data_IF_470218925540
#
_entry.id   IF_470218925540
#
_cell.length_a   1.000
_cell.length_b   1.000
_cell.length_c   1.000
_cell.angle_alpha   90.00
_cell.angle_beta   90.00
_cell.angle_gamma   90.00
#
_symmetry.space_group_name_H-M   'P 1'
#
loop_
_entity.id
_entity.type
_entity.pdbx_description
1 polymer ?
#
# COMPACT_ATOMS: atom_id res chain seq x y z
N UNK A 1 3.33 19.16 8.27
CA UNK A 1 2.78 19.18 6.97
C UNK A 1 1.87 17.70 8.59
N UNK A 2 0.28 17.77 8.43
CA UNK A 2 0.02 17.12 9.38
C UNK A 2 -0.37 15.27 8.27
N UNK A 3 0.45 14.50 8.94
CA UNK A 3 -0.52 13.28 8.59
C UNK A 3 -1.53 12.33 9.61
N UNK A 4 -2.23 12.41 8.03
CA UNK A 4 -3.94 11.15 8.34
C UNK A 4 -3.66 10.12 9.43
N UNK A 5 -2.58 9.26 8.93
CA UNK A 5 -2.15 8.15 10.19
C UNK A 5 -0.91 7.99 10.68
N UNK A 6 -0.61 7.77 11.57
CA UNK A 6 0.70 7.17 12.06
C UNK A 6 1.43 6.38 10.83
N UNK A 7 2.75 6.49 10.92
CA UNK A 7 3.81 5.79 10.06
C UNK A 7 3.55 4.06 9.86
N UNK A 8 3.28 3.74 10.93
CA UNK A 8 3.13 2.21 11.52
C UNK A 8 4.47 1.60 11.78
N UNK A 9 4.41 0.47 11.68
CA UNK A 9 5.39 -0.84 11.97
C UNK A 9 6.08 -0.96 10.46
N UNK A 10 7.00 -1.57 10.15
CA UNK A 10 8.16 -2.19 9.11
C UNK A 10 7.32 -3.59 8.65
N UNK A 11 7.42 -3.78 7.50
CA UNK A 11 6.83 -4.58 6.46
C UNK A 11 7.95 -5.33 6.58
N UNK A 12 7.32 -7.06 6.03
CA UNK A 12 8.16 -7.97 5.94
C UNK A 12 8.73 -7.43 4.58
N UNK A 13 10.89 -7.70 4.46
CA UNK A 13 11.35 -7.96 2.90
C UNK A 13 10.63 -9.37 2.37
N UNK A 14 9.74 -9.98 2.76
CA UNK A 14 9.31 -10.90 1.37
C UNK A 14 7.80 -10.53 0.34
N UNK A 15 7.87 -9.23 0.73
CA UNK A 15 6.58 -8.77 0.22
C UNK A 15 7.08 -7.25 -0.52
N UNK A 16 8.10 -7.02 0.48
CA UNK A 16 8.23 -5.30 -0.36
C UNK A 16 9.92 -5.72 -0.56
N UNK A 17 10.07 -4.32 -1.34
CA UNK A 17 11.77 -4.30 -1.83
C UNK A 17 12.08 -3.13 -0.95
N UNK A 18 13.06 -2.26 -0.11
CA UNK A 18 13.07 -1.64 0.63
C UNK A 18 12.47 -1.22 2.03
N UNK A 19 12.15 0.03 3.11
CA UNK A 19 11.62 -0.19 3.55
C UNK A 19 10.35 0.79 3.38
N UNK A 20 9.41 -0.17 3.90
CA UNK A 20 7.99 0.36 3.91
C UNK A 20 7.11 0.46 5.20
N UNK A 21 5.98 0.54 5.78
CA UNK A 21 5.25 0.45 7.07
C UNK A 21 4.34 0.77 6.58
N UNK A 22 3.39 -0.09 7.37
CA UNK A 22 1.95 0.00 7.67
C UNK A 22 1.14 -0.15 8.97
N UNK A 23 -0.08 1.12 8.42
CA UNK A 23 -0.67 1.15 10.07
C UNK A 23 -2.04 0.48 9.75
N UNK A 24 -2.29 -0.40 10.20
CA UNK A 24 -3.71 -1.32 9.99
C UNK A 24 -4.66 0.18 10.57
N UNK A 25 -5.78 0.39 9.64
CA UNK A 25 -7.30 1.05 9.82
C UNK A 25 -8.56 0.34 9.98
N UNK A 26 -8.45 -0.57 9.33
CA UNK A 26 -10.08 -1.55 9.26
C UNK A 26 -9.42 -2.86 8.96
N UNK A 27 -10.05 -3.81 10.27
CA UNK A 27 -9.55 -5.56 9.44
C UNK A 27 -10.95 -5.87 8.45
N UNK A 28 -10.85 -6.52 7.61
CA UNK A 28 -12.00 -7.61 7.06
C UNK A 28 -13.20 -8.34 8.65
N UNK A 29 -14.09 -8.30 8.62
CA UNK A 29 -15.34 -8.52 9.14
C UNK A 29 -16.64 -9.09 8.37
N UNK A 30 -17.65 -10.20 8.83
CA UNK A 30 -18.47 -10.12 8.43
C UNK A 30 -19.60 -9.47 7.76
N UNK A 31 -19.44 -8.45 7.83
CA UNK A 31 -20.43 -7.44 7.30
C UNK A 31 -19.18 -6.20 6.12
N UNK A 32 -18.43 -6.17 6.52
CA UNK A 32 -17.19 -5.48 5.19
C UNK A 32 -16.16 -6.69 5.04
N UNK A 33 -15.98 -7.25 3.78
CA UNK A 33 -15.18 -8.57 3.21
C UNK A 33 -13.78 -7.74 2.67
N UNK A 34 -13.23 -6.61 3.33
CA UNK A 34 -12.72 -5.63 2.61
C UNK A 34 -11.79 -5.65 3.89
N UNK A 35 -10.11 -5.14 4.21
CA UNK A 35 -9.42 -4.32 4.66
C UNK A 35 -8.81 -2.86 4.19
N UNK A 36 -8.70 -2.20 5.23
CA UNK A 36 -8.00 -0.66 4.90
C UNK A 36 -6.75 -0.92 5.86
N UNK A 37 -5.58 -0.44 4.78
CA UNK A 37 -4.54 -0.23 5.75
C UNK A 37 -3.26 1.48 4.93
N UNK A 38 -2.81 1.90 5.61
CA UNK A 38 -2.29 3.23 5.49
C UNK A 38 -0.86 3.01 4.85
N UNK A 39 -0.11 2.66 4.15
CA UNK A 39 1.29 2.05 3.62
C UNK A 39 2.23 3.28 3.37
N UNK A 40 3.65 3.78 3.95
CA UNK A 40 3.65 4.85 4.12
C UNK A 40 4.89 3.78 3.34
N UNK A 41 5.86 4.34 1.58
CA UNK A 41 7.29 3.49 1.14
C UNK A 41 8.05 4.55 1.49
N UNK A 42 9.47 4.22 1.84
CA UNK A 42 10.38 5.10 1.82
C UNK A 42 10.77 5.02 0.05
N UNK A 43 11.55 6.30 -0.39
CA UNK A 43 12.25 6.46 -1.61
C UNK A 43 12.76 5.04 -2.13
N UNK A 44 12.30 4.89 -3.08
CA UNK A 44 12.47 3.74 -4.02
C UNK A 44 11.89 2.38 -2.86
N UNK A 45 11.18 2.69 -2.43
CA UNK A 45 10.60 0.83 -1.96
C UNK A 45 9.21 0.91 -2.72
N UNK A 46 9.14 -0.67 -2.81
CA UNK A 46 7.90 -0.99 -3.80
C UNK A 46 7.55 -2.58 -2.86
N UNK A 47 5.98 -2.60 -3.41
CA UNK A 47 5.63 -4.28 -3.35
C UNK A 47 6.52 -5.39 -4.70
N UNK A 48 6.40 -5.92 -4.05
CA UNK A 48 6.95 -7.12 -5.29
C UNK A 48 5.33 -7.66 -6.01
N UNK A 49 5.66 -7.78 -7.11
CA UNK A 49 4.60 -8.03 -7.94
C UNK A 49 3.27 -8.75 -7.72
N UNK A 50 2.33 -8.58 -7.75
CA UNK A 50 1.38 -9.52 -6.83
C UNK A 50 0.00 -9.35 -7.75
N UNK A 51 -1.20 -9.75 -6.84
CA UNK A 51 -2.17 -9.72 -7.71
C UNK A 51 -3.62 -9.60 -6.50
N UNK A 52 -5.02 -9.08 -6.23
CA UNK A 52 -5.71 -9.21 -5.28
C UNK A 52 -6.74 -9.70 -6.59
N UNK A 53 -7.36 -10.98 -5.54
CA UNK A 53 -8.61 -11.24 -6.78
C UNK A 53 -9.87 -10.75 -6.66
N UNK A 54 -10.26 -9.98 -5.60
CA UNK A 54 -11.49 -8.57 -5.89
C UNK A 54 -10.90 -7.60 -6.25
N UNK A 55 -9.66 -7.00 -6.62
CA UNK A 55 -8.92 -6.00 -6.75
C UNK A 55 -8.71 -4.96 -5.52
N UNK A 56 -8.10 -3.62 -5.78
CA UNK A 56 -7.38 -3.04 -4.68
C UNK A 56 -7.71 -1.52 -5.31
N UNK A 57 -8.26 -0.74 -4.11
CA UNK A 57 -8.10 0.39 -4.91
C UNK A 57 -7.05 1.37 -3.64
N UNK A 58 -6.38 2.07 -4.19
CA UNK A 58 -4.70 2.76 -3.87
C UNK A 58 -5.97 4.51 -3.94
N UNK A 59 -5.70 5.22 -2.36
CA UNK A 59 -5.81 6.67 -2.25
C UNK A 59 -4.67 7.44 -1.85
N UNK A 60 -3.87 8.43 -2.96
CA UNK A 60 -2.51 8.62 -2.70
C UNK A 60 -2.97 9.73 -1.31
N UNK A 61 -2.39 10.05 -0.23
CA UNK A 61 -2.60 10.68 0.47
C UNK A 61 -1.71 11.83 0.75
N UNK A 62 -0.12 11.89 0.33
CA UNK A 62 0.81 12.78 0.19
C UNK A 62 2.44 11.75 -0.90
N UNK A 63 3.21 12.44 -1.04
CA UNK A 63 4.11 12.51 -1.60
C UNK A 63 4.32 12.26 -3.38
N UNK A 64 4.89 11.51 -4.20
CA UNK A 64 5.18 10.84 -5.02
C UNK A 64 4.82 9.48 -5.56
N UNK A 65 4.13 8.67 -6.08
CA UNK A 65 3.99 7.32 -5.92
C UNK A 65 4.53 6.77 -7.71
N UNK A 66 4.29 5.78 -8.13
CA UNK A 66 4.40 4.64 -9.32
C UNK A 66 3.29 3.73 -8.73
N UNK A 67 2.56 3.62 -10.20
CA UNK A 67 1.89 2.59 -10.36
C UNK A 67 2.12 1.93 -11.85
N UNK A 68 2.21 0.42 -11.59
CA UNK A 68 2.52 -0.53 -12.98
C UNK A 68 1.68 -1.61 -12.74
N UNK A 69 0.68 -1.76 -14.00
CA UNK A 69 0.14 -3.04 -14.00
C UNK A 69 0.77 -3.89 -15.12
N UNK A 70 1.30 -4.87 -15.08
CA UNK A 70 2.26 -6.04 -15.84
C UNK A 70 1.47 -6.23 -17.33
N UNK A 71 0.46 -5.76 -17.51
CA UNK A 71 0.24 -5.47 -19.19
C UNK A 71 0.13 -4.10 -19.52
N UNK A 72 0.16 -2.99 -18.49
CA UNK A 72 -0.12 -1.70 -19.35
C UNK A 72 1.04 -0.95 -18.75
N UNK A 73 1.04 0.43 -19.64
CA UNK A 73 2.26 1.04 -19.37
C UNK A 73 1.67 1.47 -18.14
N UNK A 74 3.09 2.50 -17.12
CA UNK A 74 3.23 2.99 -15.90
C UNK A 74 2.48 4.29 -15.89
N UNK A 75 1.40 4.06 -15.11
CA UNK A 75 0.75 5.22 -14.67
C UNK A 75 1.55 5.98 -13.36
N UNK A 76 1.89 7.66 -13.62
CA UNK A 76 1.90 8.58 -12.06
C UNK A 76 0.51 8.82 -11.72
#
# INVERSE_FOLDING_TARGET
MQTLFPKGEPRSPEFFTGSTFLTEVLDADHNNEFSIGSVTFEKGARTNWHTHPKGQVLIVTSGKSWYRHKRFKPAM
#
